data_IF_433023962649
#
_entry.id   IF_433023962649
#
_cell.length_a   1.000
_cell.length_b   1.000
_cell.length_c   1.000
_cell.angle_alpha   90.00
_cell.angle_beta   90.00
_cell.angle_gamma   90.00
#
_symmetry.space_group_name_H-M   'P 1'
#
loop_
_entity.id
_entity.type
_entity.pdbx_description
1 polymer ?
#
# COMPACT_ATOMS: atom_id res chain seq x y z
N UNK A 1 -1.88 9.82 17.36
CA UNK A 1 -0.86 8.35 17.82
C UNK A 1 0.04 8.05 17.01
N UNK A 2 1.15 7.71 18.34
CA UNK A 2 2.36 7.13 18.10
C UNK A 2 2.34 5.88 18.66
N UNK A 3 2.61 4.58 18.07
CA UNK A 3 2.50 3.13 18.07
C UNK A 3 4.07 2.88 18.83
N UNK A 4 3.67 2.68 20.33
CA UNK A 4 4.65 2.51 20.72
C UNK A 4 4.63 0.92 20.81
N UNK A 5 5.80 0.32 20.07
CA UNK A 5 6.13 -0.85 20.93
C UNK A 5 6.95 -1.13 21.84
N UNK A 6 6.40 -1.59 23.26
CA UNK A 6 7.39 -1.71 23.94
C UNK A 6 8.23 -2.79 23.98
N UNK A 7 9.77 -2.65 24.11
CA UNK A 7 10.46 -3.83 24.82
C UNK A 7 10.60 -4.11 26.24
N UNK A 8 10.80 -5.17 26.90
CA UNK A 8 10.82 -5.96 28.15
C UNK A 8 10.70 -4.35 28.81
N UNK A 9 11.95 -3.74 28.38
CA UNK A 9 11.63 -2.81 30.02
C UNK A 9 12.36 -0.75 28.85
N UNK A 10 11.58 -1.23 27.48
CA UNK A 10 11.99 -0.01 26.34
C UNK A 10 11.02 0.21 26.04
N UNK A 11 10.39 1.67 25.78
CA UNK A 11 9.29 2.03 25.05
C UNK A 11 10.07 2.27 23.63
N UNK A 12 9.83 1.68 22.45
CA UNK A 12 10.44 1.99 21.09
C UNK A 12 9.43 2.51 20.50
N UNK A 13 9.33 4.13 19.71
CA UNK A 13 8.34 4.72 19.20
C UNK A 13 8.78 3.99 18.13
N UNK A 14 7.76 3.56 16.89
CA UNK A 14 7.61 3.63 15.59
C UNK A 14 7.71 4.86 14.51
N UNK A 15 8.59 5.10 14.16
CA UNK A 15 9.12 6.35 13.44
C UNK A 15 7.87 6.27 12.46
N UNK A 16 6.88 7.49 12.68
CA UNK A 16 5.79 7.47 11.50
C UNK A 16 6.20 7.22 9.79
N UNK A 17 7.00 7.88 9.70
CA UNK A 17 7.51 8.16 8.21
C UNK A 17 7.83 6.41 7.83
N UNK A 18 7.89 5.82 8.64
CA UNK A 18 8.37 4.26 8.42
C UNK A 18 7.31 3.14 7.60
N UNK A 19 6.39 3.52 8.44
CA UNK A 19 4.87 2.76 8.96
C UNK A 19 3.13 3.28 8.75
N UNK A 20 2.98 3.02 7.46
CA UNK A 20 1.45 3.60 7.38
C UNK A 20 0.64 3.93 8.52
N UNK A 21 1.00 3.30 9.08
CA UNK A 21 -0.29 3.10 10.28
C UNK A 21 -0.44 4.37 11.03
N UNK A 22 0.90 5.15 11.37
CA UNK A 22 0.63 6.19 11.96
C UNK A 22 -0.24 7.33 11.51
N UNK A 23 -0.16 7.14 9.61
CA UNK A 23 -0.89 8.58 9.28
C UNK A 23 -2.34 8.17 9.17
N UNK A 24 -2.44 6.64 9.26
CA UNK A 24 -4.19 6.08 9.16
C UNK A 24 -4.66 6.84 10.42
N UNK A 25 -4.09 6.83 11.51
CA UNK A 25 -4.53 7.69 12.53
C UNK A 25 -4.56 8.81 13.19
N UNK A 26 -4.02 9.39 11.95
CA UNK A 26 -3.17 11.00 11.89
C UNK A 26 -4.59 11.61 10.65
N UNK A 27 -4.81 10.80 10.22
CA UNK A 27 -6.08 10.85 9.05
C UNK A 27 -7.19 10.81 10.10
N UNK A 28 -7.37 9.53 10.84
CA UNK A 28 -8.60 9.29 11.56
C UNK A 28 -8.86 10.36 12.54
N UNK A 29 -7.53 10.54 13.18
CA UNK A 29 -7.70 12.30 14.37
C UNK A 29 -7.83 13.36 13.27
N UNK A 30 -8.45 13.57 11.94
CA UNK A 30 -8.38 14.76 11.12
C UNK A 30 -6.97 15.40 11.58
N UNK A 31 -5.77 14.97 11.61
CA UNK A 31 -4.58 15.66 12.28
C UNK A 31 -4.36 15.95 10.45
N UNK A 32 -4.18 16.85 9.82
CA UNK A 32 -3.82 17.10 8.04
C UNK A 32 -2.79 17.14 8.29
N UNK A 33 -2.40 16.22 7.10
CA UNK A 33 -0.46 16.65 6.24
C UNK A 33 -0.03 14.99 6.79
N UNK A 34 -0.31 14.00 5.39
CA UNK A 34 0.92 13.26 5.79
C UNK A 34 1.83 13.84 5.03
N UNK A 35 3.08 13.96 5.35
CA UNK A 35 4.29 13.60 4.56
C UNK A 35 4.91 12.78 4.36
N UNK A 36 4.40 11.78 3.83
CA UNK A 36 4.72 10.43 3.97
C UNK A 36 3.90 9.66 2.79
N UNK A 37 5.22 9.45 2.22
CA UNK A 37 5.19 8.14 1.18
C UNK A 37 4.94 7.29 1.70
N UNK A 38 3.78 6.96 1.33
CA UNK A 38 3.60 4.53 1.54
C UNK A 38 4.60 3.60 0.47
N UNK A 39 5.99 4.60 0.94
CA UNK A 39 6.78 3.41 -0.01
C UNK A 39 7.72 2.49 1.26
N UNK A 40 6.47 1.60 1.26
CA UNK A 40 7.91 0.43 2.27
C UNK A 40 8.95 0.61 1.70
N UNK A 41 9.98 0.96 2.81
CA UNK A 41 11.41 0.91 2.51
C UNK A 41 11.16 -0.18 4.09
N UNK A 42 12.44 -0.87 3.54
CA UNK A 42 12.77 -2.19 4.54
C UNK A 42 12.90 -1.35 5.92
N UNK A 43 12.23 -1.93 6.85
CA UNK A 43 12.99 -1.51 8.60
C UNK A 43 13.75 -1.38 8.79
N UNK A 44 14.06 -0.80 9.32
CA UNK A 44 15.18 -0.78 9.82
C UNK A 44 15.47 -1.07 11.42
N UNK A 45 14.42 -2.17 11.35
CA UNK A 45 14.00 -3.08 12.63
C UNK A 45 14.75 -3.89 12.81
N UNK A 46 15.59 -4.57 13.68
CA UNK A 46 16.02 -6.26 13.11
C UNK A 46 15.10 -6.91 13.38
N UNK A 47 15.11 -7.99 12.26
CA UNK A 47 14.18 -8.84 12.34
C UNK A 47 13.77 -9.68 13.45
N UNK A 48 14.58 -10.31 14.26
CA UNK A 48 15.04 -10.60 16.00
C UNK A 48 13.89 -9.57 16.57
N UNK A 49 14.05 -8.36 16.66
CA UNK A 49 13.16 -7.60 17.44
C UNK A 49 11.37 -7.84 16.82
N UNK A 50 11.40 -8.24 15.93
CA UNK A 50 9.98 -7.94 15.43
C UNK A 50 9.83 -9.64 15.44
N UNK A 51 10.04 -10.59 15.57
CA UNK A 51 9.93 -11.73 15.86
C UNK A 51 9.66 -12.06 17.80
N UNK A 52 10.63 -11.54 18.14
CA UNK A 52 10.72 -10.98 19.78
C UNK A 52 8.91 -10.54 20.27
N UNK A 53 8.66 -9.51 19.16
CA UNK A 53 7.39 -8.66 19.52
C UNK A 53 6.22 -9.15 19.17
N UNK A 54 6.27 -10.32 17.83
CA UNK A 54 5.02 -11.39 17.36
C UNK A 54 4.55 -11.72 18.43
N UNK A 55 5.90 -12.57 19.30
CA UNK A 55 5.49 -13.26 21.09
C UNK A 55 4.78 -13.02 22.00
N UNK A 56 5.71 -11.66 22.02
CA UNK A 56 4.56 -10.73 22.82
C UNK A 56 3.48 -10.43 23.20
N UNK A 57 3.11 -9.94 21.93
CA UNK A 57 1.81 -9.85 21.26
C UNK A 57 0.63 -11.14 21.85
N UNK A 58 1.51 -12.19 21.06
CA UNK A 58 0.79 -13.14 21.29
C UNK A 58 0.18 -13.75 22.59
N UNK A 59 0.96 -13.34 23.46
CA UNK A 59 0.97 -13.73 24.81
C UNK A 59 -0.15 -12.32 25.24
N UNK A 60 0.10 -11.59 25.28
CA UNK A 60 -1.15 -10.24 25.32
C UNK A 60 -2.44 -10.18 25.04
N UNK A 61 -2.48 -11.14 23.68
CA UNK A 61 -3.93 -11.61 22.91
C UNK A 61 -3.91 -12.81 23.94
N UNK A 62 -3.78 -13.86 24.23
CA UNK A 62 -4.00 -14.53 25.35
C UNK A 62 -4.91 -14.23 26.30
N UNK A 63 -3.99 -12.96 27.24
CA UNK A 63 -4.48 -12.24 28.26
C UNK A 63 -6.16 -11.93 28.23
N UNK A 64 -6.26 -11.13 26.87
CA UNK A 64 -7.33 -10.24 26.32
C UNK A 64 -8.02 -10.13 25.41
N UNK A 65 -8.96 -11.37 24.93
CA UNK A 65 -9.53 -11.57 23.80
C UNK A 65 -10.38 -11.29 23.35
N UNK A 66 -10.60 -10.35 24.01
CA UNK A 66 -11.70 -9.21 23.60
C UNK A 66 -11.52 -7.61 22.80
N UNK A 67 -9.45 -7.73 23.10
CA UNK A 67 -8.83 -6.56 21.98
C UNK A 67 -8.37 -6.76 21.19
N UNK A 68 -8.36 -6.06 20.31
CA UNK A 68 -8.68 -5.94 18.66
C UNK A 68 -7.09 -5.66 18.40
N UNK A 69 -6.42 -4.38 19.15
CA UNK A 69 -5.36 -3.54 19.16
C UNK A 69 -4.10 -4.36 19.10
N UNK A 70 -3.99 -5.09 19.87
CA UNK A 70 -3.43 -6.36 20.12
C UNK A 70 -3.12 -7.05 18.64
N UNK A 71 -4.36 -7.44 18.12
CA UNK A 71 -4.07 -8.36 16.94
C UNK A 71 -3.81 -7.58 15.83
N UNK A 72 -4.06 -6.27 15.64
CA UNK A 72 -3.87 -5.31 14.77
C UNK A 72 -2.19 -5.36 14.46
N UNK A 73 -1.69 -4.97 15.48
CA UNK A 73 -0.49 -4.74 15.86
C UNK A 73 0.37 -6.03 15.18
N UNK A 74 -0.06 -6.83 16.06
CA UNK A 74 0.93 -8.44 15.15
C UNK A 74 0.49 -8.93 13.77
N UNK A 75 -0.58 -8.64 13.79
CA UNK A 75 -0.91 -8.12 12.06
C UNK A 75 0.21 -7.77 10.95
N UNK A 76 0.59 -6.37 11.55
CA UNK A 76 1.27 -5.54 11.00
C UNK A 76 2.98 -6.24 11.07
N UNK A 77 3.48 -6.99 12.62
CA UNK A 77 4.42 -7.63 13.49
C UNK A 77 5.07 -7.84 12.13
N UNK A 78 3.96 -9.40 12.10
CA UNK A 78 4.21 -10.58 10.80
C UNK A 78 3.91 -10.14 9.49
N UNK A 79 3.22 -9.12 9.03
CA UNK A 79 3.50 -8.81 7.52
C UNK A 79 4.99 -8.40 7.29
N UNK A 80 5.40 -7.68 8.27
CA UNK A 80 7.04 -6.90 8.14
C UNK A 80 7.87 -7.96 8.31
N UNK A 81 7.48 -9.39 8.75
CA UNK A 81 8.92 -10.59 8.99
C UNK A 81 8.25 -11.27 7.74
N UNK A 82 7.35 -11.29 6.71
CA UNK A 82 6.83 -11.92 5.41
C UNK A 82 6.15 -13.41 6.11
N UNK A 83 5.37 -13.36 7.10
CA UNK A 83 4.35 -13.96 7.62
C UNK A 83 3.37 -14.05 7.29
N UNK A 84 2.48 -13.68 5.80
CA UNK A 84 2.23 -13.24 5.27
C UNK A 84 0.04 -14.06 5.36
N UNK A 85 0.63 -15.01 5.62
CA UNK A 85 -0.83 -16.38 5.99
C UNK A 85 -0.80 -16.08 7.18
N UNK A 86 -0.07 -15.99 8.16
CA UNK A 86 -0.74 -15.69 9.76
C UNK A 86 -0.67 -14.23 9.99
N UNK A 87 -0.21 -12.95 9.18
CA UNK A 87 -0.97 -11.94 9.30
C UNK A 87 -2.31 -11.64 9.00
N UNK A 88 -2.53 -12.07 7.55
CA UNK A 88 -3.98 -11.85 7.42
C UNK A 88 -5.40 -12.67 7.71
N UNK A 89 -4.59 -14.03 8.34
CA UNK A 89 -5.22 -14.56 9.89
C UNK A 89 -5.64 -13.84 10.94
N UNK A 90 -4.20 -13.15 11.29
CA UNK A 90 -4.88 -12.27 12.10
C UNK A 90 -5.55 -11.29 12.52
N UNK A 91 -5.45 -10.32 11.37
CA UNK A 91 -6.07 -9.32 10.60
C UNK A 91 -7.91 -9.84 10.95
N UNK A 92 -7.70 -11.05 10.20
CA UNK A 92 -9.21 -11.19 10.55
C UNK A 92 -9.84 -11.49 11.55
N UNK A 93 -9.19 -12.04 12.99
CA UNK A 93 -9.50 -12.05 13.98
C UNK A 93 -9.64 -10.55 14.80
N UNK A 94 -8.99 -9.68 14.17
CA UNK A 94 -9.41 -8.10 14.39
C UNK A 94 -10.30 -8.06 13.74
N UNK A 95 -10.56 -8.20 12.68
CA UNK A 95 -11.83 -7.73 12.03
C UNK A 95 -13.27 -8.55 13.12
N UNK A 96 -13.12 -9.50 13.09
CA UNK A 96 -14.10 -10.03 14.00
C UNK A 96 -14.66 -9.12 15.21
N UNK A 97 -14.27 -8.52 15.81
CA UNK A 97 -13.91 -8.15 17.14
C UNK A 97 -14.24 -6.72 16.61
N UNK A 98 -13.76 -6.03 15.82
CA UNK A 98 -13.88 -4.35 14.89
C UNK A 98 -13.88 -4.18 13.52
N UNK A 99 -15.68 -4.85 13.13
CA UNK A 99 -15.62 -5.17 12.03
C UNK A 99 -16.32 -3.54 11.51
N UNK A 100 -16.21 -2.36 11.91
CA UNK A 100 -16.77 -1.45 11.38
C UNK A 100 -15.23 -0.36 11.68
N UNK A 101 -13.81 -0.98 11.77
CA UNK A 101 -12.80 -0.44 11.75
C UNK A 101 -12.49 -0.89 10.46
N UNK A 102 -12.13 0.50 9.77
CA UNK A 102 -11.84 0.88 8.02
C UNK A 102 -10.51 0.36 7.89
N UNK A 103 -9.34 0.09 8.79
CA UNK A 103 -8.23 0.09 8.69
C UNK A 103 -7.44 -1.15 8.75
N UNK A 104 -8.17 -2.34 9.34
CA UNK A 104 -8.34 -3.62 9.27
C UNK A 104 -8.14 -4.24 8.04
N UNK A 105 -8.97 -3.61 7.35
CA UNK A 105 -9.43 -4.05 6.21
C UNK A 105 -9.00 -3.78 5.05
N UNK A 106 -7.78 -2.17 5.53
CA UNK A 106 -6.92 -1.73 4.62
C UNK A 106 -5.74 -2.52 4.85
N UNK A 107 -4.95 -2.86 5.93
CA UNK A 107 -4.09 -3.13 6.43
C UNK A 107 -4.31 -5.14 5.95
N UNK A 108 -5.14 -5.59 6.04
CA UNK A 108 -5.26 -7.09 5.04
C UNK A 108 -5.20 -7.27 4.08
N UNK A 109 -6.33 -6.36 2.79
CA UNK A 109 -6.02 -5.86 1.90
C UNK A 109 -4.31 -6.00 0.96
N UNK A 110 -3.45 -4.88 2.22
CA UNK A 110 -2.60 -4.84 1.27
C UNK A 110 -1.34 -5.45 1.99
N UNK A 111 -2.12 -6.79 2.91
CA UNK A 111 -0.88 -7.69 2.56
C UNK A 111 -0.93 -9.11 2.04
N UNK A 112 -2.52 -8.93 1.92
CA UNK A 112 -2.60 -9.96 0.55
C UNK A 112 -2.04 -9.50 -0.19
N UNK A 113 -2.02 -8.31 -0.88
CA UNK A 113 -1.45 -8.10 -2.28
C UNK A 113 0.36 -8.48 -1.98
N UNK A 114 0.49 -7.98 -0.81
CA UNK A 114 2.08 -8.43 -1.17
C UNK A 114 2.21 -9.74 -0.92
N UNK A 115 1.59 -10.32 -0.28
CA UNK A 115 1.62 -11.78 -0.36
C UNK A 115 1.46 -12.63 -1.75
N UNK A 116 0.57 -12.23 -2.75
CA UNK A 116 0.70 -12.26 -4.38
C UNK A 116 2.05 -12.27 -4.48
N UNK A 117 2.16 -10.31 -4.29
CA UNK A 117 3.56 -10.44 -5.41
C UNK A 117 4.98 -10.83 -4.71
N UNK A 118 5.09 -11.75 -3.46
CA UNK A 118 6.03 -12.19 -2.98
C UNK A 118 6.32 -13.71 -3.49
N UNK A 119 4.92 -14.29 -3.70
CA UNK A 119 4.59 -15.85 -4.99
C UNK A 119 5.31 -15.45 -6.10
N UNK A 120 4.72 -13.86 -6.64
CA UNK A 120 5.03 -13.88 -7.72
C UNK A 120 6.57 -13.53 -8.30
N UNK A 121 7.27 -13.26 -7.26
CA UNK A 121 8.86 -12.70 -7.09
C UNK A 121 9.65 -14.11 -6.84
N UNK A 122 9.00 -15.03 -6.40
CA UNK A 122 9.54 -16.74 -6.03
C UNK A 122 9.62 -17.56 -7.77
N UNK A 123 8.10 -17.21 -8.19
CA UNK A 123 7.67 -17.85 -9.73
C UNK A 123 8.47 -17.22 -10.68
N UNK A 124 8.54 -15.82 -10.41
CA UNK A 124 9.92 -15.32 -11.26
C UNK A 124 11.21 -15.48 -11.50
N UNK A 125 11.91 -16.00 -10.48
CA UNK A 125 13.39 -16.48 -9.95
C UNK A 125 13.74 -17.10 -10.79
N UNK A 126 12.92 -17.96 -11.57
CA UNK A 126 13.60 -18.67 -12.79
C UNK A 126 13.88 -18.34 -14.17
N UNK A 127 13.11 -17.22 -14.28
CA UNK A 127 12.87 -16.07 -15.34
C UNK A 127 13.82 -14.97 -14.89
N UNK A 128 15.39 -15.03 -15.42
CA UNK A 128 15.92 -13.68 -14.92
C UNK A 128 15.21 -12.58 -16.33
N UNK A 129 14.01 -12.40 -15.82
CA UNK A 129 13.70 -11.17 -16.23
C UNK A 129 15.07 -10.01 -16.64
N UNK A 130 14.79 -9.17 -17.77
CA UNK A 130 15.86 -8.31 -18.42
C UNK A 130 14.73 -6.92 -17.18
N UNK A 131 15.09 -6.54 -15.87
CA UNK A 131 14.34 -5.15 -15.78
C UNK A 131 14.13 -4.46 -16.54
N UNK A 132 12.95 -4.59 -17.56
CA UNK A 132 12.63 -3.57 -18.36
C UNK A 132 12.31 -2.16 -17.03
N UNK A 133 12.95 -1.22 -17.45
CA UNK A 133 13.19 -0.22 -16.30
C UNK A 133 12.09 0.70 -16.69
N UNK A 134 11.01 0.09 -17.45
CA UNK A 134 9.76 1.18 -18.04
C UNK A 134 8.57 0.45 -17.11
N UNK A 135 8.40 1.78 -16.71
CA UNK A 135 6.82 1.29 -15.19
C UNK A 135 5.65 0.87 -16.37
N UNK A 136 5.54 1.27 -17.82
CA UNK A 136 4.20 1.07 -18.60
C UNK A 136 4.00 -0.60 -19.19
N UNK A 137 5.59 -1.03 -19.00
CA UNK A 137 5.72 -1.95 -19.62
C UNK A 137 5.52 -2.93 -18.17
N UNK A 138 5.33 -2.70 -17.57
CA UNK A 138 5.47 -3.52 -16.03
C UNK A 138 3.64 -3.64 -15.95
N UNK A 139 2.97 -2.62 -16.46
CA UNK A 139 1.67 -2.70 -16.38
C UNK A 139 1.32 -3.61 -17.70
N UNK A 140 2.01 -3.73 -18.63
CA UNK A 140 1.54 -4.28 -20.01
C UNK A 140 2.35 -6.22 -19.45
N UNK A 141 3.08 -6.20 -18.54
CA UNK A 141 3.27 -7.43 -17.99
C UNK A 141 2.73 -8.35 -16.75
N UNK A 142 2.29 -7.42 -16.43
CA UNK A 142 1.11 -7.82 -15.01
C UNK A 142 0.03 -7.92 -15.51
N UNK A 143 -0.87 -7.45 -17.00
CA UNK A 143 -1.72 -7.89 -17.47
C UNK A 143 -1.45 -8.75 -17.89
N UNK A 144 -0.67 -9.47 -18.47
CA UNK A 144 -0.56 -10.70 -18.89
C UNK A 144 -0.28 -12.42 -17.94
N UNK A 145 -0.36 -11.87 -16.80
CA UNK A 145 -0.64 -12.74 -15.54
C UNK A 145 -1.72 -12.56 -14.55
N UNK A 146 -2.59 -13.08 -14.89
CA UNK A 146 -3.65 -13.14 -13.99
C UNK A 146 -3.39 -13.58 -12.60
N UNK A 147 -2.74 -12.82 -11.42
CA UNK A 147 -3.16 -13.17 -10.44
C UNK A 147 -4.23 -12.46 -9.13
N UNK A 148 -5.22 -13.26 -8.73
CA UNK A 148 -6.39 -12.78 -8.41
C UNK A 148 -6.19 -11.74 -7.31
N UNK A 149 -6.43 -10.23 -7.10
CA UNK A 149 -6.64 -9.60 -6.27
C UNK A 149 -8.07 -9.23 -5.99
N UNK A 150 -8.91 -10.18 -5.89
CA UNK A 150 -10.48 -10.04 -5.22
C UNK A 150 -10.43 -9.82 -4.20
N UNK A 151 -10.06 -10.98 -3.53
CA UNK A 151 -10.29 -10.54 -1.83
C UNK A 151 -9.57 -9.41 -1.60
N UNK A 152 -8.54 -9.34 -2.13
CA UNK A 152 -7.70 -7.48 -1.55
C UNK A 152 -8.77 -6.60 -2.09
N UNK A 153 -9.02 -6.33 -3.15
CA UNK A 153 -10.32 -5.40 -3.54
C UNK A 153 -11.39 -5.61 -2.95
N UNK A 154 -11.85 -6.68 -2.31
CA UNK A 154 -13.49 -6.74 -1.53
C UNK A 154 -12.78 -5.86 -0.06
N UNK A 155 -11.80 -5.97 0.53
CA UNK A 155 -11.37 -5.37 1.74
C UNK A 155 -11.47 -4.13 1.50
N UNK A 156 -10.77 -3.70 0.50
CA UNK A 156 -10.98 -1.97 -0.16
C UNK A 156 -12.10 -1.46 -0.18
N UNK A 157 -13.18 -2.16 -1.01
CA UNK A 157 -14.64 -1.77 -1.13
C UNK A 157 -15.36 -1.76 0.18
N UNK A 158 -14.68 -2.30 1.49
CA UNK A 158 -15.57 -2.54 2.75
C UNK A 158 -14.47 -1.60 3.96
N UNK A 159 -13.63 -0.86 3.36
CA UNK A 159 -12.94 -0.04 3.54
C UNK A 159 -13.48 1.51 3.51
N UNK A 160 -13.88 1.52 2.39
CA UNK A 160 -14.26 2.61 1.63
C UNK A 160 -15.36 3.26 1.66
N UNK A 161 -16.35 1.48 1.97
CA UNK A 161 -17.76 1.83 2.26
C UNK A 161 -18.10 2.56 4.25
N UNK A 162 -16.91 2.08 4.90
CA UNK A 162 -17.16 2.28 6.58
C UNK A 162 -16.49 4.03 6.28
N UNK A 163 -15.34 4.09 5.72
CA UNK A 163 -14.83 5.72 5.49
C UNK A 163 -14.53 6.23 3.81
N UNK A 164 -15.68 6.58 3.55
CA UNK A 164 -16.09 7.28 2.22
C UNK A 164 -14.48 8.18 1.81
N UNK A 165 -14.44 8.82 2.93
CA UNK A 165 -13.16 10.05 2.59
C UNK A 165 -11.51 9.53 2.78
N UNK A 166 -11.47 7.85 2.78
CA UNK A 166 -10.10 7.08 3.05
C UNK A 166 -9.29 7.34 1.49
N UNK A 167 -8.34 8.69 1.46
CA UNK A 167 -7.68 8.16 0.31
C UNK A 167 -7.16 7.16 0.29
N UNK A 168 -6.38 6.41 0.66
CA UNK A 168 -5.55 5.16 0.62
C UNK A 168 -6.32 4.43 0.52
N UNK A 169 -7.39 3.89 0.90
CA UNK A 169 -8.05 3.31 -0.07
C UNK A 169 -8.34 2.54 -1.01
N UNK A 170 -8.81 4.27 -1.77
CA UNK A 170 -8.95 4.67 -3.03
C UNK A 170 -7.79 4.03 -3.84
N UNK A 171 -6.28 4.82 -3.24
CA UNK A 171 -5.20 4.68 -3.81
C UNK A 171 -4.77 2.91 -4.05
N UNK A 172 -5.05 2.39 -2.79
CA UNK A 172 -4.61 1.43 -2.96
C UNK A 172 -5.37 0.31 -3.85
N UNK A 173 -6.77 0.62 -3.98
CA UNK A 173 -7.50 -0.46 -4.96
C UNK A 173 -7.00 -0.21 -6.43
N UNK A 174 -6.99 1.57 -6.68
CA UNK A 174 -6.68 1.74 -8.02
C UNK A 174 -5.40 0.94 -8.27
N UNK A 175 -3.86 0.81 -7.33
CA UNK A 175 -3.21 -0.41 -7.80
C UNK A 175 -3.32 -1.47 -7.94
N UNK A 176 -4.71 -2.46 -7.21
CA UNK A 176 -4.87 -3.44 -7.53
C UNK A 176 -5.64 -3.63 -9.00
N UNK A 177 -6.45 -2.82 -8.82
CA UNK A 177 -7.06 -2.22 -10.32
C UNK A 177 -6.36 -2.23 -11.76
N UNK A 178 -5.43 -1.55 -11.62
CA UNK A 178 -4.26 -1.68 -12.50
C UNK A 178 -3.41 -2.59 -13.03
N UNK A 179 -3.09 -3.27 -11.86
CA UNK A 179 -2.52 -4.54 -11.59
C UNK A 179 -3.57 -5.40 -12.70
N UNK A 180 -4.70 -5.51 -12.08
CA UNK A 180 -5.23 -6.63 -12.98
C UNK A 180 -5.78 -6.24 -14.61
N UNK A 181 -5.19 -5.19 -14.88
CA UNK A 181 -6.07 -5.07 -16.52
C UNK A 181 -7.20 -3.56 -16.52
N UNK A 182 -7.62 -3.11 -15.47
CA UNK A 182 -8.80 -3.16 -15.01
C UNK A 182 -8.54 -1.36 -15.05
N UNK A 183 -7.94 -1.02 -16.21
CA UNK A 183 -7.35 0.75 -16.04
C UNK A 183 -8.43 1.99 -15.63
N UNK A 184 -9.34 2.08 -16.74
CA UNK A 184 -10.37 3.01 -16.85
C UNK A 184 -10.91 3.15 -14.87
N UNK A 185 -11.11 1.98 -14.04
CA UNK A 185 -11.64 1.92 -12.99
C UNK A 185 -10.67 2.14 -11.69
N UNK A 186 -8.99 2.05 -12.36
CA UNK A 186 -8.11 2.78 -11.65
C UNK A 186 -7.96 3.89 -11.58
N UNK A 187 -8.03 4.52 -12.89
CA UNK A 187 -7.78 5.73 -13.23
C UNK A 187 -8.99 6.39 -12.19
N UNK A 188 -9.78 6.57 -12.06
CA UNK A 188 -11.19 6.50 -11.23
C UNK A 188 -10.83 6.71 -9.92
N UNK A 189 -10.25 5.77 -9.57
CA UNK A 189 -10.05 5.52 -7.77
C UNK A 189 -8.53 6.49 -7.42
N UNK A 190 -7.64 6.89 -8.64
CA UNK A 190 -6.63 7.46 -8.71
C UNK A 190 -7.01 8.87 -8.35
N UNK A 191 -8.10 9.19 -9.23
CA UNK A 191 -8.50 10.49 -9.41
C UNK A 191 -9.36 11.10 -8.25
N UNK A 192 -10.33 10.15 -7.47
CA UNK A 192 -10.98 10.13 -6.06
C UNK A 192 -9.52 10.31 -5.01
N UNK A 193 -8.74 9.33 -4.81
CA UNK A 193 -7.76 9.46 -3.92
C UNK A 193 -6.90 11.14 -4.09
N UNK A 194 -6.80 11.69 -5.13
CA UNK A 194 -6.54 12.75 -5.41
C UNK A 194 -7.11 13.82 -5.15
N UNK A 195 -8.93 14.00 -5.47
CA UNK A 195 -9.49 14.55 -5.17
C UNK A 195 -9.83 14.82 -3.00
N UNK A 196 -9.32 13.42 -3.03
CA UNK A 196 -9.56 13.49 -1.06
C UNK A 196 -8.18 14.20 -0.78
N UNK A 197 -6.67 14.15 -1.48
CA UNK A 197 -5.79 14.68 -0.97
C UNK A 197 -4.83 14.98 -2.10
N UNK A 198 -5.13 16.27 -2.47
CA UNK A 198 -4.59 16.75 -3.45
C UNK A 198 -2.92 16.95 -3.56
N UNK A 199 -2.00 16.56 -2.23
CA UNK A 199 -0.79 16.85 -2.28
C UNK A 199 -0.10 14.97 -2.37
N UNK A 200 -1.26 14.08 -2.71
CA UNK A 200 -0.58 12.57 -2.68
C UNK A 200 -0.06 12.38 -4.02
N UNK A 201 1.25 12.74 -4.54
CA UNK A 201 2.16 12.68 -5.43
C UNK A 201 2.20 11.32 -5.89
N UNK A 202 2.17 10.36 -5.28
CA UNK A 202 2.05 8.66 -6.00
C UNK A 202 1.10 8.71 -6.65
N UNK A 203 -0.18 9.06 -5.88
CA UNK A 203 -1.60 8.89 -7.03
C UNK A 203 -1.42 9.57 -8.30
N UNK A 204 -0.89 10.90 -8.22
CA UNK A 204 -0.91 11.33 -9.53
C UNK A 204 0.57 10.42 -10.26
N UNK A 205 1.29 10.34 -9.78
CA UNK A 205 2.72 9.36 -10.62
C UNK A 205 1.91 8.30 -11.36
N UNK A 206 1.04 7.64 -11.05
CA UNK A 206 0.71 6.20 -11.27
C UNK A 206 -0.65 6.36 -11.96
N UNK A 207 -1.34 7.65 -11.88
CA UNK A 207 -2.73 8.18 -12.48
C UNK A 207 -1.87 8.45 -14.10
N UNK A 208 -0.54 8.73 -13.92
CA UNK A 208 -0.12 9.94 -15.05
C UNK A 208 0.34 8.35 -16.01
N UNK A 209 0.79 6.88 -15.11
CA UNK A 209 1.40 5.96 -15.94
C UNK A 209 0.21 5.35 -16.91
N UNK A 210 -0.84 5.34 -16.26
CA UNK A 210 -2.23 4.73 -16.93
C UNK A 210 -2.99 5.69 -18.13
N UNK A 211 -2.49 6.71 -18.03
CA UNK A 211 -3.18 7.65 -19.03
C UNK A 211 -2.18 7.13 -19.72
N UNK A 212 -1.03 7.45 -19.82
CA UNK A 212 0.27 6.95 -20.59
C UNK A 212 -0.56 5.54 -21.62
N UNK A 213 -0.34 4.75 -20.44
CA UNK A 213 -0.80 3.37 -20.89
C UNK A 213 -1.86 3.29 -21.85
N UNK A 214 -3.18 3.87 -21.41
CA UNK A 214 -4.15 4.72 -22.05
C UNK A 214 -4.29 5.64 -23.34
N UNK A 215 -2.99 5.56 -23.98
CA UNK A 215 -2.51 6.19 -25.08
C UNK A 215 -2.87 8.04 -24.84
N UNK A 216 -3.19 8.34 -23.53
CA UNK A 216 -2.98 9.73 -23.27
C UNK A 216 -2.04 10.68 -23.02
N UNK A 217 -1.23 10.41 -23.42
CA UNK A 217 0.21 10.62 -23.25
C UNK A 217 0.22 11.93 -22.66
N UNK A 218 -0.38 13.17 -23.27
CA UNK A 218 -0.42 14.04 -22.65
C UNK A 218 -1.00 14.78 -21.07
N UNK A 219 -1.76 14.04 -20.90
CA UNK A 219 -2.46 14.11 -19.92
C UNK A 219 -1.70 13.42 -19.12
N UNK A 220 -0.70 12.01 -19.11
CA UNK A 220 -0.05 11.43 -18.51
C UNK A 220 1.04 12.12 -18.17
N UNK A 221 1.80 12.77 -18.77
CA UNK A 221 2.89 13.81 -18.66
C UNK A 221 2.34 14.64 -17.64
N UNK A 222 1.22 15.64 -17.77
CA UNK A 222 0.74 16.75 -16.38
C UNK A 222 0.69 15.86 -15.34
N UNK A 223 0.53 14.77 -15.17
CA UNK A 223 0.54 14.21 -13.99
C UNK A 223 1.82 13.67 -13.27
N UNK A 224 2.86 13.46 -14.33
CA UNK A 224 4.02 13.05 -13.91
C UNK A 224 4.69 14.33 -13.62
N UNK A 225 4.17 15.10 -14.49
CA UNK A 225 5.09 16.70 -14.04
C UNK A 225 4.56 17.02 -12.53
N UNK A 226 3.42 17.03 -12.20
CA UNK A 226 2.74 17.14 -10.38
C UNK A 226 3.54 16.31 -10.09
N UNK A 227 3.84 14.68 -9.85
CA UNK A 227 4.59 14.04 -9.15
C UNK A 227 5.89 14.58 -8.76
N UNK A 228 6.20 14.76 -9.91
CA UNK A 228 7.73 15.69 -9.60
C UNK A 228 7.96 16.87 -8.95
N UNK A 229 7.08 17.82 -8.89
CA UNK A 229 6.86 18.58 -8.50
C UNK A 229 6.48 18.52 -6.62
N UNK A 230 5.61 17.47 -6.15
CA UNK A 230 5.53 16.85 -5.14
C UNK A 230 6.60 15.83 -4.69
N UNK A 231 7.55 16.04 -5.25
CA UNK A 231 8.69 15.01 -4.76
C UNK A 231 9.66 13.72 -5.26
N UNK A 232 8.23 13.09 -6.38
CA UNK A 232 8.71 11.85 -7.12
C UNK A 232 10.13 12.33 -8.04
N UNK A 233 11.05 12.23 -7.65
CA UNK A 233 12.19 12.18 -8.62
C UNK A 233 12.12 11.38 -9.63
N UNK A 234 11.74 10.34 -10.20
CA UNK A 234 11.55 9.46 -10.78
C UNK A 234 10.98 9.74 -11.82
N UNK A 235 9.99 10.83 -11.44
CA UNK A 235 8.58 11.08 -12.40
C UNK A 235 9.42 12.12 -13.88
N UNK A 236 10.39 12.90 -13.17
CA UNK A 236 10.97 13.86 -14.29
C UNK A 236 11.82 12.60 -15.28
N UNK A 237 12.52 12.07 -15.07
CA UNK A 237 13.17 10.49 -15.78
C UNK A 237 11.58 9.96 -16.97
N UNK A 238 11.00 9.49 -16.34
CA UNK A 238 9.62 9.81 -17.56
C UNK A 238 9.26 10.28 -18.49
N UNK A 239 8.92 12.09 -17.56
CA UNK A 239 8.76 12.46 -17.98
C UNK A 239 9.42 12.84 -19.41
N UNK A 240 10.79 13.02 -19.39
CA UNK A 240 11.50 13.28 -20.19
C UNK A 240 11.18 12.01 -21.14
N UNK A 241 11.02 11.02 -20.85
CA UNK A 241 11.17 9.82 -22.00
C UNK A 241 9.68 9.95 -22.99
N UNK A 242 8.42 10.42 -22.03
CA UNK A 242 7.75 10.58 -23.20
C UNK A 242 7.59 11.90 -23.32
N UNK A 243 7.89 12.55 -23.19
CA UNK A 243 7.93 14.04 -23.90
C UNK A 243 8.65 13.90 -25.20
N UNK A 244 9.56 13.44 -25.40
CA UNK A 244 10.84 13.22 -26.22
C UNK A 244 10.08 12.42 -27.48
N UNK A 245 9.00 11.15 -27.04
CA UNK A 245 8.68 9.99 -27.91
C UNK A 245 7.70 10.82 -29.10
N UNK A 246 7.24 12.47 -28.89
CA UNK A 246 6.31 12.96 -30.20
C UNK A 246 7.10 12.96 -31.25
N UNK A 247 8.24 13.38 -31.85
CA UNK A 247 9.18 13.65 -32.77
C UNK A 247 9.23 12.66 -33.98
N UNK A 248 8.95 11.21 -33.50
CA UNK A 248 9.10 10.34 -34.46
C UNK A 248 7.39 9.84 -35.15
#
# INVERSE_FOLDING_TARGET
FRFTITRADSITTIDPKRYHLQRVEDFVAGLSQPDLVLSRRESDIPTDSLVELDSRLAERIADNLDDWQPLFLRGITQSLIKQYTNAVATYTSAIEQAPSNPFLYLNRSTTQAEMIDFISSIDNSYQRITIDADPVNRLQNASARSYNYDEAIADLNKAIKLYPSFAYAYYNRANLQALSGKLPEAFDDYSKAIELWPNFAEAYYNRGLVQIYMKDTRKGCLDLSKAGELGIANAYQLLQRYASAKHD
#
